data_IF_637880192899
#
_entry.id   IF_637880192899
#
_cell.length_a   1.000
_cell.length_b   1.000
_cell.length_c   1.000
_cell.angle_alpha   90.00
_cell.angle_beta   90.00
_cell.angle_gamma   90.00
#
_symmetry.space_group_name_H-M   'P 1'
#
loop_
_entity.id
_entity.type
_entity.pdbx_description
1 polymer ?
#
# COMPACT_ATOMS: atom_id res chain seq x y z
N UNK A 1 17.61 -17.53 -7.39
CA UNK A 1 16.42 -18.41 -6.99
C UNK A 1 14.98 -17.49 -8.32
N UNK A 2 14.33 -18.50 -8.27
CA UNK A 2 13.10 -17.97 -9.13
C UNK A 2 12.41 -16.85 -8.56
N UNK A 3 12.46 -15.55 -8.99
CA UNK A 3 10.74 -14.85 -8.41
C UNK A 3 9.61 -16.17 -8.02
N UNK A 4 9.13 -16.87 -8.46
CA UNK A 4 8.38 -17.46 -8.45
C UNK A 4 8.23 -18.27 -7.06
N UNK A 5 9.41 -19.27 -6.97
CA UNK A 5 9.66 -19.88 -5.91
C UNK A 5 10.14 -19.20 -4.52
N UNK A 6 10.62 -17.99 -4.92
CA UNK A 6 10.31 -16.67 -3.26
C UNK A 6 9.40 -16.37 -3.05
N UNK A 7 8.46 -16.00 -3.94
CA UNK A 7 6.70 -15.80 -3.54
C UNK A 7 6.42 -16.33 -2.64
N UNK A 8 6.20 -17.61 -3.10
CA UNK A 8 5.97 -19.12 -2.54
C UNK A 8 6.43 -19.69 -0.99
N UNK A 9 7.25 -19.46 -1.04
CA UNK A 9 8.52 -19.12 0.24
C UNK A 9 7.89 -18.50 1.31
N UNK A 10 7.71 -17.04 0.77
CA UNK A 10 7.55 -15.65 1.73
C UNK A 10 5.72 -15.80 2.16
N UNK A 11 4.93 -16.60 1.46
CA UNK A 11 3.47 -16.76 1.43
C UNK A 11 3.58 -17.97 2.42
N UNK A 12 4.60 -19.11 2.26
CA UNK A 12 4.40 -20.51 3.20
C UNK A 12 4.88 -19.59 4.62
N UNK A 13 6.07 -19.11 4.72
CA UNK A 13 6.30 -18.49 6.07
C UNK A 13 5.09 -17.72 7.02
N UNK A 14 5.12 -16.41 5.78
CA UNK A 14 3.72 -15.92 6.14
C UNK A 14 2.56 -16.91 6.79
N UNK A 15 1.98 -17.79 6.64
CA UNK A 15 1.16 -18.66 6.99
C UNK A 15 1.24 -19.22 8.34
N UNK A 16 2.80 -19.77 8.46
CA UNK A 16 3.09 -20.38 10.16
C UNK A 16 3.30 -19.23 10.82
N UNK A 17 3.29 -17.85 10.41
CA UNK A 17 2.89 -16.45 11.44
C UNK A 17 1.47 -16.99 12.63
N UNK A 18 1.66 -18.15 13.81
CA UNK A 18 0.47 -17.60 14.25
C UNK A 18 0.31 -16.62 15.09
N UNK A 19 -1.14 -16.40 15.80
CA UNK A 19 -1.26 -15.17 16.78
C UNK A 19 -0.78 -16.90 17.69
N UNK A 20 0.32 -15.99 18.31
CA UNK A 20 0.74 -16.50 19.68
C UNK A 20 -1.08 -16.36 20.51
N UNK A 21 -0.95 -17.14 21.98
CA UNK A 21 -1.90 -17.07 23.07
C UNK A 21 -1.23 -15.10 23.67
N UNK A 22 -0.14 -15.02 23.59
CA UNK A 22 -0.47 -13.59 23.89
C UNK A 22 0.26 -12.50 23.18
N UNK A 23 -0.29 -11.56 23.87
CA UNK A 23 0.50 -10.45 22.29
C UNK A 23 2.29 -10.26 22.47
N UNK A 24 2.78 -10.68 23.42
CA UNK A 24 4.23 -10.28 23.39
C UNK A 24 4.90 -11.21 22.13
N UNK A 25 4.72 -12.64 22.52
CA UNK A 25 5.09 -13.62 21.63
C UNK A 25 4.34 -13.33 20.18
N UNK A 26 3.58 -12.81 19.88
CA UNK A 26 2.99 -12.31 18.54
C UNK A 26 3.39 -11.46 17.89
N UNK A 27 3.94 -10.36 19.00
CA UNK A 27 4.79 -9.23 18.33
C UNK A 27 6.34 -9.72 17.98
N UNK A 28 6.68 -10.76 18.85
CA UNK A 28 8.27 -11.09 18.39
C UNK A 28 8.55 -11.93 17.34
N UNK A 29 7.19 -13.33 17.03
CA UNK A 29 7.37 -13.78 15.21
C UNK A 29 7.01 -12.77 14.06
N UNK A 30 6.01 -11.63 14.46
CA UNK A 30 6.50 -10.53 13.52
C UNK A 30 7.54 -10.41 13.32
N UNK A 31 8.29 -9.49 13.97
CA UNK A 31 9.57 -9.32 13.85
C UNK A 31 10.63 -9.76 13.60
N UNK A 32 10.80 -11.13 13.93
CA UNK A 32 11.88 -12.20 13.53
C UNK A 32 10.89 -12.31 12.19
N UNK A 33 10.13 -12.65 10.98
CA UNK A 33 9.73 -12.86 10.11
C UNK A 33 10.04 -11.74 9.04
N UNK A 34 9.88 -10.48 9.74
CA UNK A 34 10.45 -9.24 9.06
C UNK A 34 11.62 -9.34 8.62
N UNK A 35 12.68 -9.13 10.05
CA UNK A 35 14.01 -9.56 10.37
C UNK A 35 14.64 -10.61 9.19
N UNK A 36 13.92 -11.52 9.44
CA UNK A 36 14.70 -12.83 8.49
C UNK A 36 14.21 -12.64 7.06
N UNK A 37 13.16 -12.15 6.86
CA UNK A 37 12.69 -11.80 4.63
C UNK A 37 13.77 -10.47 4.71
N UNK A 38 13.47 -9.34 5.26
CA UNK A 38 15.01 -8.24 5.05
C UNK A 38 16.14 -9.19 4.60
N UNK A 39 16.90 -9.89 5.65
CA UNK A 39 18.14 -10.42 5.53
C UNK A 39 17.94 -11.49 4.32
N UNK A 40 16.75 -11.89 3.65
CA UNK A 40 16.98 -12.43 2.52
C UNK A 40 16.57 -11.74 0.85
N UNK A 41 15.94 -10.64 1.46
CA UNK A 41 15.96 -9.51 0.10
C UNK A 41 17.32 -8.59 -0.06
N UNK A 42 18.33 -9.11 1.16
CA UNK A 42 19.77 -8.40 0.82
C UNK A 42 20.76 -9.38 0.17
N UNK A 43 19.98 -10.30 0.86
CA UNK A 43 20.62 -11.66 -0.45
C UNK A 43 20.16 -11.76 -1.52
N UNK A 44 19.21 -11.25 -1.91
CA UNK A 44 18.74 -11.93 -3.45
C UNK A 44 18.89 -10.67 -4.47
N UNK A 45 19.60 -9.34 -3.84
CA UNK A 45 20.09 -7.79 -3.95
C UNK A 45 21.73 -8.14 -4.16
N UNK A 46 22.23 -8.77 -3.26
CA UNK A 46 23.94 -9.40 -3.79
C UNK A 46 24.31 -10.05 -4.36
N UNK A 47 23.55 -11.11 -4.99
CA UNK A 47 23.36 -12.05 -6.20
C UNK A 47 22.84 -11.45 -7.06
N UNK A 48 22.42 -10.42 -7.32
CA UNK A 48 22.82 -10.07 -8.26
C UNK A 48 21.55 -9.12 -9.25
N UNK A 49 20.39 -9.50 -8.16
CA UNK A 49 18.98 -8.51 -8.55
C UNK A 49 18.42 -7.45 -8.77
N UNK A 50 18.07 -6.73 -10.11
CA UNK A 50 18.22 -5.30 -9.59
C UNK A 50 17.07 -4.36 -8.41
N UNK A 51 17.06 -3.54 -8.95
CA UNK A 51 16.52 -2.43 -7.53
C UNK A 51 14.87 -2.54 -7.84
N UNK A 52 14.71 -2.84 -8.86
CA UNK A 52 13.56 -2.75 -9.10
C UNK A 52 12.56 -4.21 -8.57
N UNK A 53 13.22 -5.17 -8.61
CA UNK A 53 13.05 -6.67 -8.27
C UNK A 53 12.97 -6.47 -6.83
N UNK A 54 14.08 -6.36 -6.31
CA UNK A 54 13.95 -5.84 -4.83
C UNK A 54 12.61 -5.35 -4.27
N UNK A 55 12.03 -4.27 -5.02
CA UNK A 55 11.53 -3.54 -4.44
C UNK A 55 9.81 -4.18 -4.30
N UNK A 56 9.61 -4.65 -5.51
CA UNK A 56 8.76 -6.02 -6.22
C UNK A 56 8.99 -6.91 -4.67
N UNK A 57 10.01 -7.43 -4.70
CA UNK A 57 9.82 -8.55 -3.51
C UNK A 57 9.82 -7.75 -2.47
N UNK A 58 10.10 -6.91 -1.94
CA UNK A 58 9.74 -6.21 -0.54
C UNK A 58 8.20 -6.58 -0.52
N UNK A 59 7.33 -5.68 -1.67
CA UNK A 59 5.94 -5.78 -1.32
C UNK A 59 4.71 -6.82 -1.47
N UNK A 60 6.38 -7.71 -2.01
CA UNK A 60 5.21 -9.53 -1.73
C UNK A 60 5.47 -9.49 -0.15
N UNK A 61 6.06 -9.56 0.65
CA UNK A 61 7.12 -9.76 2.16
C UNK A 61 6.04 -9.04 2.77
N UNK A 62 5.93 -7.58 2.30
CA UNK A 62 4.71 -6.98 3.14
C UNK A 62 2.80 -7.38 2.71
N UNK A 63 2.98 -7.64 1.86
CA UNK A 63 1.30 -8.63 1.50
C UNK A 63 0.80 -9.99 2.04
N UNK A 64 2.06 -10.41 2.28
CA UNK A 64 1.85 -11.78 2.99
C UNK A 64 1.73 -11.41 4.38
N UNK A 65 2.57 -10.72 5.42
CA UNK A 65 2.31 -10.46 6.21
C UNK A 65 1.43 -9.73 6.83
N UNK A 66 0.49 -8.58 5.95
CA UNK A 66 -0.71 -8.02 6.14
C UNK A 66 -1.68 -8.91 5.45
N UNK A 67 -1.77 -9.87 4.65
CA UNK A 67 -2.92 -10.66 4.35
C UNK A 67 -3.27 -11.63 5.82
N UNK A 68 -1.91 -12.05 6.30
CA UNK A 68 -1.96 -13.10 7.98
C UNK A 68 -2.34 -11.93 8.70
N UNK A 69 -2.03 -11.09 9.12
CA UNK A 69 -2.54 -9.74 9.79
C UNK A 69 -4.17 -9.86 9.74
N UNK A 70 -4.95 -9.68 8.62
CA UNK A 70 -6.01 -9.59 8.46
C UNK A 70 -7.13 -10.41 8.90
N UNK A 71 -6.16 -11.60 7.96
CA UNK A 71 -6.83 -12.90 8.47
C UNK A 71 -6.57 -13.18 10.07
N UNK A 72 -6.01 -12.90 10.85
CA UNK A 72 -6.17 -13.22 12.06
C UNK A 72 -7.06 -12.24 12.92
N UNK A 73 -6.88 -10.83 12.48
CA UNK A 73 -7.62 -9.64 12.98
C UNK A 73 -9.50 -10.14 12.98
N UNK A 74 -9.78 -10.80 11.38
CA UNK A 74 -11.22 -11.28 11.08
C UNK A 74 -10.94 -12.52 12.12
N UNK A 75 -10.72 -13.37 12.41
CA UNK A 75 -10.83 -14.75 13.28
C UNK A 75 -10.84 -13.77 14.81
N UNK A 76 -10.42 -13.34 15.28
CA UNK A 76 -10.37 -12.84 16.62
C UNK A 76 -11.69 -11.61 16.79
N UNK A 77 -12.05 -10.83 16.01
CA UNK A 77 -13.39 -10.08 16.01
C UNK A 77 -14.76 -10.90 15.30
N UNK A 78 -14.59 -11.18 14.54
CA UNK A 78 -15.33 -12.33 14.04
C UNK A 78 -16.84 -13.51 14.72
N UNK A 79 -15.47 -13.99 15.64
CA UNK A 79 -16.07 -15.42 15.77
C UNK A 79 -16.85 -16.31 14.79
N UNK A 80 -17.96 -16.58 14.56
CA UNK A 80 -18.42 -17.66 13.50
C UNK A 80 -18.86 -17.01 12.52
N UNK A 81 -18.75 -15.48 12.47
CA UNK A 81 -19.43 -15.21 11.01
C UNK A 81 -18.00 -15.08 9.97
N UNK A 82 -18.64 -15.68 8.77
CA UNK A 82 -17.67 -15.62 7.68
C UNK A 82 -17.17 -14.37 7.60
N UNK A 83 -15.81 -14.46 7.10
CA UNK A 83 -14.57 -13.27 6.71
C UNK A 83 -15.25 -12.68 5.55
N UNK A 84 -15.72 -13.35 4.46
CA UNK A 84 -16.70 -12.73 3.40
C UNK A 84 -17.81 -12.22 3.52
N UNK A 85 -18.26 -12.18 4.40
CA UNK A 85 -19.26 -10.86 4.95
C UNK A 85 -18.74 -9.81 5.09
N UNK A 86 -17.66 -9.96 5.89
CA UNK A 86 -17.24 -8.14 6.07
C UNK A 86 -17.27 -7.29 4.91
N UNK A 87 -17.83 -6.29 4.72
CA UNK A 87 -17.62 -4.92 3.72
C UNK A 87 -16.38 -4.61 3.78
N UNK A 88 -15.34 -4.99 3.84
CA UNK A 88 -13.90 -4.76 4.26
C UNK A 88 -12.69 -4.67 2.84
N UNK A 89 -12.36 -3.82 2.65
CA UNK A 89 -11.03 -3.90 1.37
C UNK A 89 -9.84 -3.27 2.16
N UNK A 90 -8.80 -4.41 2.23
CA UNK A 90 -7.19 -3.66 2.27
C UNK A 90 -6.33 -2.96 1.07
N UNK A 91 -6.60 -2.20 0.81
CA UNK A 91 -5.88 -1.76 -0.44
C UNK A 91 -4.13 -1.16 -0.11
N UNK A 92 -3.66 -1.54 -1.34
CA UNK A 92 -2.47 -0.74 -1.19
C UNK A 92 -2.65 0.31 -2.16
N UNK A 93 -1.65 1.91 -1.82
CA UNK A 93 -1.62 2.77 -2.82
C UNK A 93 -0.50 3.72 -2.31
N UNK A 94 -0.12 4.42 -3.42
CA UNK A 94 1.58 5.12 -3.72
C UNK A 94 2.22 4.04 -4.31
N UNK A 95 3.70 4.49 -4.08
CA UNK A 95 4.67 3.45 -4.22
C UNK A 95 4.60 1.87 -3.79
N UNK A 96 3.77 1.46 -2.56
CA UNK A 96 3.59 0.34 -2.76
C UNK A 96 2.10 -0.39 -3.19
N UNK A 97 1.29 0.43 -3.67
CA UNK A 97 0.30 0.14 -4.86
C UNK A 97 0.96 -0.29 -6.08
N UNK A 98 2.36 0.49 -6.54
CA UNK A 98 2.96 0.00 -7.59
C UNK A 98 4.34 -0.77 -7.32
N UNK A 99 4.60 -1.46 -5.73
CA UNK A 99 4.78 -2.22 -6.22
C UNK A 99 6.56 -2.17 -5.86
N UNK A 100 6.61 -0.88 -5.79
CA UNK A 100 7.90 -0.12 -5.54
C UNK A 100 8.13 0.35 -4.05
N UNK A 101 8.37 -0.40 -3.31
CA UNK A 101 8.63 -0.69 -1.81
C UNK A 101 10.11 -0.56 -2.09
N UNK A 102 11.02 0.73 -1.85
CA UNK A 102 12.59 0.60 -1.65
C UNK A 102 12.70 0.68 0.05
N UNK A 103 13.77 0.02 0.13
CA UNK A 103 14.44 0.10 2.12
C UNK A 103 13.81 1.24 2.23
N UNK A 104 13.16 0.89 3.92
CA UNK A 104 12.74 2.23 4.59
C UNK A 104 11.55 3.20 4.34
N UNK A 105 10.58 2.48 2.94
CA UNK A 105 9.65 3.06 2.27
C UNK A 105 8.57 2.97 3.39
N UNK A 106 8.03 3.99 3.55
CA UNK A 106 6.42 3.55 4.37
C UNK A 106 5.50 2.75 3.67
N UNK A 107 4.73 2.25 4.66
CA UNK A 107 4.02 1.15 4.11
C UNK A 107 2.15 2.36 3.85
N UNK A 108 1.70 2.60 3.01
CA UNK A 108 0.49 3.09 2.76
C UNK A 108 -0.69 2.07 2.59
N UNK A 109 -1.23 2.41 3.06
CA UNK A 109 -2.43 1.14 3.65
C UNK A 109 -4.10 1.85 3.43
N UNK A 110 -4.81 1.96 2.63
CA UNK A 110 -6.43 2.52 2.91
C UNK A 110 -7.40 0.79 3.50
N UNK A 111 -8.09 1.35 4.05
CA UNK A 111 -8.78 0.45 4.55
C UNK A 111 -10.24 0.65 3.81
N UNK A 112 -10.86 0.72 3.14
CA UNK A 112 -12.07 1.46 2.62
C UNK A 112 -13.27 0.02 2.62
N UNK A 113 -14.54 0.48 3.32
CA UNK A 113 -15.58 -0.22 3.69
C UNK A 113 -17.09 -0.08 3.14
N UNK A 114 -17.90 -0.31 2.85
CA UNK A 114 -19.69 -0.34 2.47
C UNK A 114 -20.32 -0.75 4.06
N UNK A 115 -19.55 -0.39 5.19
CA UNK A 115 -20.37 -0.85 6.35
C UNK A 115 -21.57 0.21 6.76
N UNK A 116 -22.54 -0.60 6.25
CA UNK A 116 -23.75 0.06 6.56
C UNK A 116 -24.33 0.00 7.75
N UNK A 117 -24.45 -1.70 8.55
CA UNK A 117 -24.73 -1.94 9.38
C UNK A 117 -23.89 -1.58 10.91
N UNK A 118 -24.24 -1.23 12.09
CA UNK A 118 -23.77 -1.04 13.52
C UNK A 118 -22.42 -2.20 13.64
N UNK A 119 -23.05 -3.31 13.40
CA UNK A 119 -22.31 -4.50 13.85
C UNK A 119 -20.93 -4.47 12.91
N UNK A 120 -21.54 -4.16 11.65
CA UNK A 120 -20.19 -4.02 10.65
C UNK A 120 -19.34 -2.85 10.73
N UNK A 121 -19.60 -2.21 10.97
CA UNK A 121 -18.68 -0.93 11.47
C UNK A 121 -18.03 -1.37 12.96
N UNK A 122 -18.35 -1.72 14.12
CA UNK A 122 -17.97 -2.22 14.88
C UNK A 122 -16.87 -3.05 14.79
N UNK A 123 -17.35 -4.02 13.95
CA UNK A 123 -16.24 -5.21 13.54
C UNK A 123 -15.02 -4.73 12.39
N UNK A 124 -15.28 -3.98 11.68
CA UNK A 124 -14.03 -3.33 10.58
C UNK A 124 -13.50 -2.32 11.60
N UNK A 125 -14.11 -1.54 12.38
CA UNK A 125 -13.37 -0.94 13.43
C UNK A 125 -12.28 -1.46 14.26
N UNK A 126 -12.42 -2.44 14.88
CA UNK A 126 -11.67 -3.20 15.71
C UNK A 126 -10.51 -4.28 14.69
N UNK A 127 -11.09 -4.62 13.61
CA UNK A 127 -10.47 -5.35 13.07
C UNK A 127 -8.71 -4.24 12.40
N UNK A 128 -9.63 -2.88 12.02
CA UNK A 128 -8.68 -1.96 11.34
C UNK A 128 -7.64 -1.44 12.75
N UNK A 129 -8.10 -1.23 13.72
CA UNK A 129 -7.54 -0.19 14.89
C UNK A 129 -6.20 -2.13 15.40
N UNK A 130 -6.78 -3.52 15.27
CA UNK A 130 -5.72 -4.68 15.57
C UNK A 130 -4.92 -4.44 14.46
N UNK A 131 -4.75 -4.73 13.09
CA UNK A 131 -4.13 -4.40 12.37
C UNK A 131 -3.09 -3.15 12.16
N UNK A 132 -3.67 -2.06 12.80
CA UNK A 132 -2.40 -0.52 12.64
C UNK A 132 -1.82 -0.97 13.99
N UNK A 133 -2.71 -1.23 14.95
CA UNK A 133 -1.55 -0.84 16.04
C UNK A 133 -0.37 -2.14 15.98
N UNK A 134 -0.75 -3.48 15.99
CA UNK A 134 0.70 -4.64 14.84
C UNK A 134 1.46 -3.92 14.32
N UNK A 135 0.83 -3.13 13.36
CA UNK A 135 2.10 -2.70 12.55
C UNK A 135 3.20 -1.36 13.10
N UNK A 136 2.48 -0.83 13.82
CA UNK A 136 3.30 -0.05 14.80
C UNK A 136 4.08 -0.72 15.50
N UNK A 137 3.74 -1.43 16.68
CA UNK A 137 4.07 -2.31 17.90
C UNK A 137 6.14 -3.13 16.94
N UNK A 138 4.95 -3.83 15.45
CA UNK A 138 6.55 -4.05 15.06
C UNK A 138 7.40 -3.52 14.08
N UNK A 139 7.07 -1.81 14.56
CA UNK A 139 8.01 -0.58 13.70
C UNK A 139 8.13 0.08 12.38
N UNK A 140 6.98 -0.87 11.83
CA UNK A 140 6.95 -0.33 10.42
C UNK A 140 5.98 1.24 10.67
N UNK A 141 6.55 1.97 9.83
CA UNK A 141 6.01 3.46 9.61
C UNK A 141 4.85 2.91 8.64
N UNK A 142 3.73 3.56 8.67
CA UNK A 142 2.09 3.35 8.09
C UNK A 142 1.59 4.34 8.06
N UNK A 143 1.54 4.95 6.28
CA UNK A 143 0.40 5.68 5.96
C UNK A 143 -0.87 5.31 5.78
N UNK A 144 -1.99 6.32 6.41
CA UNK A 144 -2.76 5.28 5.86
C UNK A 144 -4.52 5.47 5.95
N UNK A 145 -5.41 5.34 5.17
CA UNK A 145 -6.73 5.63 5.40
C UNK A 145 -7.80 4.66 5.72
N UNK A 146 -8.51 5.13 6.47
CA UNK A 146 -9.86 4.43 6.65
C UNK A 146 -11.32 5.33 6.78
N UNK A 147 -12.16 4.56 5.35
CA UNK A 147 -13.44 4.51 5.10
C UNK A 147 -14.59 4.25 4.44
N UNK A 148 -15.62 5.13 4.30
CA UNK A 148 -16.54 4.40 3.52
C UNK A 148 -15.78 4.80 2.00
N UNK A 149 -16.82 3.98 0.53
CA UNK A 149 -16.64 4.27 -0.41
C UNK A 149 -16.38 6.06 -0.64
N UNK A 150 -17.59 7.07 -0.14
CA UNK A 150 -18.01 8.10 0.18
C UNK A 150 -17.13 8.98 0.47
N UNK A 151 -16.37 8.64 1.47
CA UNK A 151 -15.14 9.35 1.90
C UNK A 151 -14.53 9.26 1.26
N UNK A 152 -13.70 7.96 0.56
CA UNK A 152 -12.44 7.71 0.24
C UNK A 152 -12.60 8.63 -1.21
N UNK A 153 -13.64 9.14 -2.03
CA UNK A 153 -14.54 9.52 -2.90
C UNK A 153 -14.15 11.32 -3.05
N UNK A 154 -14.78 11.60 -1.34
CA UNK A 154 -14.32 12.92 -0.84
C UNK A 154 -13.55 13.32 -0.80
N UNK A 155 -12.50 12.65 -0.08
CA UNK A 155 -11.31 12.70 0.55
C UNK A 155 -10.06 13.05 -1.08
N UNK A 156 -10.19 12.07 -1.99
CA UNK A 156 -9.37 12.15 -3.10
C UNK A 156 -10.41 13.35 -4.45
N UNK A 157 -10.94 13.96 -4.19
CA UNK A 157 -11.63 15.06 -4.60
C UNK A 157 -11.08 16.49 -4.13
N UNK A 158 -10.77 16.39 -2.47
CA UNK A 158 -10.26 17.29 -2.06
C UNK A 158 -8.60 17.64 -2.11
N UNK A 159 -7.99 15.86 -2.05
CA UNK A 159 -6.56 16.18 -2.05
C UNK A 159 -5.99 15.95 -3.51
N UNK A 160 -4.90 16.32 -3.95
CA UNK A 160 -4.75 15.60 -5.22
C UNK A 160 -3.88 14.55 -4.88
N UNK A 161 -2.90 14.62 -3.74
CA UNK A 161 -2.11 13.81 -3.63
C UNK A 161 -2.85 12.41 -3.17
N UNK A 162 -3.69 12.27 -2.55
CA UNK A 162 -4.77 11.08 -1.88
C UNK A 162 -5.03 10.72 -3.80
N UNK A 163 -5.71 11.88 -4.13
CA UNK A 163 -6.14 11.20 -5.71
C UNK A 163 -4.98 10.18 -6.48
N UNK A 164 -4.58 10.85 -6.62
CA UNK A 164 -2.83 9.91 -6.96
C UNK A 164 -2.54 9.04 -6.71
N UNK A 165 -2.60 8.79 -5.03
CA UNK A 165 -2.56 7.42 -4.38
C UNK A 165 -3.14 6.48 -4.47
N UNK A 166 -5.00 7.29 -5.04
CA UNK A 166 -5.82 6.01 -4.96
C UNK A 166 -5.52 5.74 -6.95
N UNK A 167 -5.12 6.44 -7.69
CA UNK A 167 -5.41 5.98 -9.39
C UNK A 167 -4.11 4.34 -9.51
N UNK A 168 -3.42 4.22 -8.56
CA UNK A 168 -2.21 3.49 -8.00
C UNK A 168 -3.10 2.40 -6.72
N UNK A 169 -4.00 2.78 -6.99
CA UNK A 169 -4.55 1.52 -5.79
C UNK A 169 -4.55 -0.06 -5.97
N UNK A 170 -3.88 -0.69 -5.56
CA UNK A 170 -3.54 -2.40 -5.69
C UNK A 170 -4.51 -2.89 -4.19
N UNK A 171 -5.48 -4.09 -4.74
CA UNK A 171 -5.82 -4.63 -3.80
C UNK A 171 -4.99 -5.65 -2.83
N UNK A 172 -4.80 -5.94 -1.90
CA UNK A 172 -4.31 -6.85 -1.29
C UNK A 172 -5.54 -7.47 -0.32
N UNK A 173 -6.09 -7.36 0.23
CA UNK A 173 -7.45 -8.55 0.68
C UNK A 173 -8.92 -8.33 0.64
N UNK A 174 -9.36 -8.64 0.34
CA UNK A 174 -11.43 -8.19 -0.05
C UNK A 174 -11.61 -9.23 -1.01
N UNK A 175 -13.42 -8.72 -0.97
CA UNK A 175 -14.11 -9.39 -2.36
C UNK A 175 -13.18 -8.54 -3.25
N UNK A 176 -12.67 -9.28 -4.12
CA UNK A 176 -12.65 -8.64 -5.51
C UNK A 176 -13.36 -8.27 -6.52
N UNK A 177 -14.59 -8.44 -6.63
CA UNK A 177 -15.87 -7.78 -7.31
C UNK A 177 -15.79 -6.19 -6.35
N UNK A 178 -16.18 -6.27 -5.17
CA UNK A 178 -16.54 -5.02 -4.98
C UNK A 178 -14.70 -3.81 -4.53
N UNK A 179 -14.15 -4.21 -4.60
CA UNK A 179 -12.85 -3.58 -5.26
C UNK A 179 -12.69 -3.06 -6.60
N UNK A 180 -13.31 -3.83 -7.47
CA UNK A 180 -13.10 -3.65 -8.92
C UNK A 180 -14.59 -2.51 -9.05
N UNK A 181 -15.82 -3.02 -8.76
CA UNK A 181 -16.89 -1.81 -8.40
C UNK A 181 -16.36 -0.21 -7.65
N UNK A 182 -15.28 -0.67 -6.63
CA UNK A 182 -14.95 1.21 -5.83
C UNK A 182 -14.31 1.73 -7.25
N UNK A 183 -13.17 0.86 -7.88
CA UNK A 183 -12.33 1.16 -8.75
C UNK A 183 -13.16 2.42 -9.92
N UNK A 184 -14.71 1.55 -10.29
CA UNK A 184 -15.34 2.08 -11.54
C UNK A 184 -15.62 3.24 -11.13
N UNK A 185 -16.33 3.00 -9.76
CA UNK A 185 -16.82 4.14 -9.03
C UNK A 185 -15.75 5.70 -9.16
N UNK A 186 -14.83 5.49 -8.24
CA UNK A 186 -13.57 6.55 -8.17
C UNK A 186 -13.36 6.22 -9.36
N UNK A 187 -13.21 6.20 -10.75
CA UNK A 187 -13.04 7.09 -11.96
C UNK A 187 -14.08 7.58 -12.32
N UNK A 188 -15.34 7.57 -12.16
CA UNK A 188 -16.56 8.17 -12.43
C UNK A 188 -16.51 9.62 -11.69
N UNK A 189 -16.53 9.20 -10.55
CA UNK A 189 -16.80 10.55 -9.39
C UNK A 189 -15.47 11.48 -9.56
N UNK A 190 -14.07 10.70 -9.96
CA UNK A 190 -13.32 11.87 -9.27
C UNK A 190 -12.21 11.98 -10.31
N UNK A 191 -11.98 10.77 -10.97
CA UNK A 191 -11.15 10.72 -12.30
C UNK A 191 -11.36 12.35 -13.63
N UNK A 192 -12.58 11.66 -13.88
CA UNK A 192 -13.21 11.82 -15.22
C UNK A 192 -13.74 13.08 -15.37
N UNK A 193 -14.27 13.80 -14.16
CA UNK A 193 -14.51 15.18 -14.05
C UNK A 193 -13.71 16.38 -14.24
N UNK A 194 -12.87 15.87 -13.72
CA UNK A 194 -11.01 16.60 -13.83
C UNK A 194 -10.06 16.25 -14.32
N UNK A 195 -9.74 15.79 -15.60
CA UNK A 195 -8.91 15.11 -16.00
C UNK A 195 -7.77 16.62 -16.63
N UNK A 196 -8.68 17.47 -17.05
CA UNK A 196 -8.27 18.89 -17.32
C UNK A 196 -6.70 19.68 -16.49
N UNK A 197 -7.96 19.98 -15.66
CA UNK A 197 -7.46 20.19 -13.61
C UNK A 197 -5.93 19.43 -13.26
N UNK A 198 -5.86 18.08 -13.45
CA UNK A 198 -5.69 17.05 -12.58
C UNK A 198 -4.08 17.39 -13.55
N UNK A 199 -4.29 17.33 -14.53
CA UNK A 199 -2.98 17.30 -15.72
C UNK A 199 -2.22 18.91 -15.56
N UNK A 200 -3.16 20.06 -15.44
CA UNK A 200 -2.28 21.22 -15.23
C UNK A 200 -1.67 20.56 -13.69
N UNK A 201 -2.39 20.66 -12.69
CA UNK A 201 -1.03 20.73 -11.44
C UNK A 201 -0.31 19.98 -11.64
N UNK A 202 -0.39 18.77 -12.11
CA UNK A 202 0.63 17.38 -12.23
C UNK A 202 2.16 18.51 -13.04
N UNK A 203 1.43 19.49 -13.98
CA UNK A 203 2.50 20.14 -14.96
C UNK A 203 3.07 21.19 -13.56
N UNK A 204 2.31 22.25 -13.19
CA UNK A 204 2.85 22.93 -11.85
C UNK A 204 3.60 22.11 -11.00
N UNK A 205 3.01 21.08 -10.41
CA UNK A 205 3.94 20.41 -9.83
C UNK A 205 5.53 20.10 -10.65
N UNK A 206 5.47 19.41 -10.97
CA UNK A 206 7.15 19.40 -12.23
C UNK A 206 7.60 20.77 -12.12
N UNK A 207 6.70 21.94 -12.73
CA UNK A 207 8.08 22.98 -13.05
C UNK A 207 8.12 23.57 -11.56
N UNK A 208 7.53 23.49 -10.08
CA UNK A 208 7.81 23.55 -9.03
C UNK A 208 9.14 22.25 -8.24
N UNK A 209 9.46 21.44 -8.85
CA UNK A 209 10.15 20.32 -8.66
C UNK A 209 11.39 20.80 -9.33
N UNK A 210 11.01 21.63 -10.41
CA UNK A 210 12.27 21.28 -11.57
C UNK A 210 13.21 22.54 -10.65
N UNK A 211 12.70 23.83 -10.23
CA UNK A 211 12.75 24.96 -9.77
C UNK A 211 13.65 24.72 -8.55
N UNK A 212 13.20 23.35 -7.41
CA UNK A 212 13.85 23.13 -6.35
C UNK A 212 14.95 22.58 -6.38
N UNK A 213 15.05 21.46 -7.47
CA UNK A 213 15.57 20.23 -7.36
C UNK A 213 16.35 20.25 -9.21
N UNK A 214 16.31 21.19 -9.64
CA UNK A 214 17.04 21.27 -11.17
C UNK A 214 17.44 22.47 -11.59
N UNK A 215 17.84 23.85 -10.45
CA UNK A 215 17.65 24.83 -10.75
C UNK A 215 19.18 25.36 -11.35
N UNK A 216 20.25 24.57 -11.26
CA UNK A 216 21.56 24.75 -10.93
C UNK A 216 22.07 24.02 -11.89
N UNK A 217 23.18 24.37 -13.19
CA UNK A 217 23.92 23.11 -13.60
C UNK A 217 25.30 23.06 -12.98
N UNK A 218 25.56 23.40 -11.56
CA UNK A 218 26.45 23.41 -10.43
C UNK A 218 26.05 22.22 -9.56
N UNK A 219 25.13 21.34 -9.76
CA UNK A 219 24.18 20.22 -9.05
C UNK A 219 25.39 18.78 -8.80
N UNK A 220 26.14 18.72 -7.94
CA UNK A 220 27.05 17.95 -7.33
C UNK A 220 26.60 16.54 -7.63
N UNK A 221 25.25 16.10 -7.01
CA UNK A 221 24.55 15.29 -7.18
C UNK A 221 23.49 15.31 -7.44
N UNK A 222 22.80 14.29 -8.49
CA UNK A 222 21.23 14.63 -8.58
C UNK A 222 20.12 13.90 -8.26
N UNK A 223 19.28 14.90 -8.00
CA UNK A 223 18.10 14.13 -7.10
C UNK A 223 16.98 13.06 -7.75
N UNK A 224 17.89 11.72 -7.96
CA UNK A 224 16.94 10.98 -8.85
C UNK A 224 15.30 10.56 -8.63
N UNK A 225 14.73 11.02 -7.48
CA UNK A 225 13.20 10.98 -7.62
C UNK A 225 13.05 12.16 -8.13
N UNK A 226 13.02 13.58 -7.61
CA UNK A 226 12.53 14.85 -7.65
C UNK A 226 13.19 15.46 -9.14
N UNK A 227 14.89 15.11 -9.47
CA UNK A 227 15.10 15.89 -10.33
C UNK A 227 14.69 16.01 -11.48
N UNK A 228 15.03 17.00 -12.78
CA UNK A 228 14.47 16.62 -13.89
C UNK A 228 14.54 15.25 -14.75
N UNK A 229 14.09 14.43 -15.25
CA UNK A 229 14.37 13.35 -16.11
C UNK A 229 14.59 11.99 -14.74
N UNK A 230 13.89 12.72 -13.19
CA UNK A 230 14.18 11.91 -12.20
C UNK A 230 13.03 11.00 -12.17
N UNK A 231 12.68 10.31 -11.29
CA UNK A 231 11.66 8.73 -11.26
C UNK A 231 9.95 9.57 -10.81
N UNK A 232 9.94 10.42 -10.35
CA UNK A 232 9.05 11.67 -10.30
C UNK A 232 8.31 12.10 -11.92
N UNK A 233 8.81 12.05 -12.40
CA UNK A 233 8.69 12.91 -14.34
C UNK A 233 8.30 11.40 -14.47
N UNK A 234 8.99 10.05 -14.56
CA UNK A 234 8.13 9.16 -14.83
C UNK A 234 7.10 8.63 -14.28
N UNK A 235 7.07 8.60 -13.52
CA UNK A 235 5.66 8.23 -12.51
C UNK A 235 4.69 9.35 -12.74
N UNK A 236 4.98 10.88 -13.31
CA UNK A 236 3.94 11.96 -13.72
C UNK A 236 3.09 11.45 -15.14
N UNK A 237 4.02 11.18 -15.67
CA UNK A 237 3.88 10.56 -17.33
C UNK A 237 2.91 9.31 -17.09
N UNK A 238 3.05 7.94 -16.14
CA UNK A 238 1.95 7.49 -16.21
C UNK A 238 0.69 7.67 -15.55
N UNK A 239 0.95 8.77 -14.75
CA UNK A 239 -0.83 9.22 -14.19
C UNK A 239 -1.53 9.83 -14.67
N UNK A 240 -0.70 10.59 -15.82
CA UNK A 240 -1.41 11.62 -16.64
C UNK A 240 -1.86 10.68 -17.72
N UNK A 241 -1.28 9.16 -18.32
CA UNK A 241 -2.13 8.34 -19.27
C UNK A 241 -3.27 7.72 -18.65
N UNK A 242 -2.97 7.40 -16.96
CA UNK A 242 -3.88 6.67 -16.30
C UNK A 242 -5.66 7.66 -16.15
N UNK A 243 -5.75 8.59 -16.12
CA UNK A 243 -7.01 9.47 -15.99
C UNK A 243 -7.58 9.84 -17.52
#
# INVERSE_FOLDING_TARGET
>A
MNKQQHITKVLSRARSLRAAKDQPGQLHSYREFLTGEEQRLRLFHAQGAGGVEFANARAHVIDALLRNLFKNACSFCLGDRPRAQIPLLMVATGGYGRKELAPFSDIDVSFIHEADKPQDKDAVERIVQQILYLLWDIGLKVGHFTGTFERSFEQAQADVQTKTSFIEARLIQGDRKRFDRWRQKFRKKVIEPGVDGYIQERMLDRAARYQKYGATVFMQEPNIKNGCGGLRDYQNILWMADV
#
